data_IF_206990380287
#
_entry.id   IF_206990380287
#
_cell.length_a   1.000
_cell.length_b   1.000
_cell.length_c   1.000
_cell.angle_alpha   90.00
_cell.angle_beta   90.00
_cell.angle_gamma   90.00
#
_symmetry.space_group_name_H-M   'P 1'
#
loop_
_entity.id
_entity.type
_entity.pdbx_description
1 polymer ?
#
# COMPACT_ATOMS: atom_id res chain seq x y z
N UNK A 1 -1.14 33.61 21.87
CA UNK A 1 -2.46 32.96 22.35
C UNK A 1 -1.84 31.47 22.11
N UNK A 2 -1.20 30.50 22.96
CA UNK A 2 -1.05 29.00 23.33
C UNK A 2 -2.16 28.74 22.25
N UNK A 3 -1.94 28.33 21.13
CA UNK A 3 -2.88 27.04 20.67
C UNK A 3 -2.74 26.11 21.18
N UNK A 4 -4.16 25.62 21.85
CA UNK A 4 -4.77 24.41 22.88
C UNK A 4 -4.47 23.10 21.84
N UNK A 5 -3.63 22.70 22.10
CA UNK A 5 -3.29 21.48 21.43
C UNK A 5 -4.73 20.56 21.13
N UNK A 6 -5.15 20.35 20.38
CA UNK A 6 -6.28 19.36 20.60
C UNK A 6 -6.10 18.03 20.97
N UNK A 7 -6.62 17.71 21.90
CA UNK A 7 -6.74 16.76 22.77
C UNK A 7 -7.11 15.61 22.23
N UNK A 8 -7.63 13.84 22.24
CA UNK A 8 -8.24 13.01 22.14
C UNK A 8 -7.73 11.95 22.74
N UNK A 9 -8.99 11.31 23.41
CA UNK A 9 -8.94 10.34 24.54
C UNK A 9 -9.99 9.79 24.04
N UNK A 10 -8.97 8.35 23.42
CA UNK A 10 -9.97 6.47 23.21
C UNK A 10 -10.18 5.82 24.29
N UNK A 11 -11.29 6.19 24.53
CA UNK A 11 -11.29 4.61 26.06
C UNK A 11 -12.05 3.65 25.93
N UNK A 12 -11.20 2.48 26.57
CA UNK A 12 -12.07 0.93 26.54
C UNK A 12 -12.00 0.34 25.49
N UNK A 13 -11.38 0.85 24.59
CA UNK A 13 -11.12 0.08 22.97
C UNK A 13 -10.03 -1.85 23.93
N UNK A 14 -9.96 -2.40 23.21
CA UNK A 14 -8.94 -3.23 22.41
C UNK A 14 -8.07 -2.88 21.55
N UNK A 15 -7.10 -3.00 22.06
CA UNK A 15 -5.86 -2.15 21.38
C UNK A 15 -4.75 -3.30 21.02
N UNK A 16 -4.65 -3.42 19.56
CA UNK A 16 -3.45 -4.03 18.97
C UNK A 16 -2.60 -3.75 18.76
N UNK A 17 -1.47 -3.06 19.38
CA UNK A 17 -1.16 -2.31 19.17
C UNK A 17 0.56 -2.60 18.18
N UNK A 18 0.38 -3.74 17.14
CA UNK A 18 1.77 -4.40 16.60
C UNK A 18 2.82 -4.11 17.54
N UNK A 19 3.34 -3.61 18.74
CA UNK A 19 4.53 -3.34 19.17
C UNK A 19 4.61 -4.65 19.74
N UNK A 20 6.06 -4.91 19.71
CA UNK A 20 6.60 -6.15 20.37
C UNK A 20 6.21 -6.48 21.77
N UNK A 21 6.63 -5.51 22.91
CA UNK A 21 6.64 -5.25 24.01
C UNK A 21 5.14 -4.65 24.41
N UNK A 22 4.06 -3.96 24.17
CA UNK A 22 3.09 -4.13 24.09
C UNK A 22 2.04 -4.67 23.89
N UNK A 23 1.75 -5.29 22.95
CA UNK A 23 1.14 -6.23 22.23
C UNK A 23 -0.34 -5.83 22.56
N UNK A 24 -1.49 -6.91 23.14
CA UNK A 24 -2.39 -6.61 22.99
C UNK A 24 -2.98 -5.84 24.27
N UNK A 25 -3.70 -5.18 24.53
CA UNK A 25 -4.28 -3.95 25.78
C UNK A 25 -6.05 -4.26 25.68
N UNK A 26 -5.94 -4.67 26.56
CA UNK A 26 -7.67 -4.72 26.51
C UNK A 26 -8.28 -3.51 27.91
N UNK A 27 -9.56 -2.84 27.36
CA UNK A 27 -10.07 -1.65 28.22
C UNK A 27 -9.03 -0.79 27.94
N UNK A 28 -8.44 -0.22 26.98
CA UNK A 28 -7.07 0.68 26.94
C UNK A 28 -7.79 2.22 26.92
N UNK A 29 -6.62 2.75 27.33
CA UNK A 29 -7.27 4.59 27.25
C UNK A 29 -5.89 4.44 26.67
N UNK A 30 -6.24 5.39 24.98
CA UNK A 30 -5.25 6.09 24.55
C UNK A 30 -5.26 7.80 24.46
N UNK A 31 -4.21 8.18 24.67
CA UNK A 31 -4.02 9.82 24.71
C UNK A 31 -3.64 9.98 23.87
N UNK A 32 -4.10 11.10 22.54
CA UNK A 32 -3.30 11.51 21.77
C UNK A 32 -3.55 13.36 21.63
N UNK A 33 -2.23 13.95 21.26
CA UNK A 33 -2.41 15.11 21.32
C UNK A 33 -1.48 15.65 20.51
N UNK A 34 -2.27 16.92 19.20
CA UNK A 34 -2.06 17.42 18.36
C UNK A 34 -1.91 15.87 17.29
N UNK A 35 -0.20 15.67 17.17
CA UNK A 35 -0.21 14.40 16.02
C UNK A 35 0.59 13.27 16.31
N UNK A 36 0.62 13.00 17.77
CA UNK A 36 1.27 12.33 18.47
C UNK A 36 0.19 11.30 19.21
N UNK A 37 0.50 10.50 19.60
CA UNK A 37 0.13 8.88 20.61
C UNK A 37 1.10 9.77 21.97
N UNK A 38 0.25 10.39 23.01
CA UNK A 38 1.25 10.42 24.15
C UNK A 38 1.11 9.40 25.22
N UNK A 39 0.22 8.30 25.44
CA UNK A 39 0.28 7.45 26.58
C UNK A 39 -0.81 6.38 25.77
N UNK A 40 -0.61 5.29 26.58
CA UNK A 40 -1.26 4.24 26.35
C UNK A 40 -1.39 3.16 27.58
N UNK A 41 -2.29 2.97 28.25
CA UNK A 41 -2.64 2.54 29.47
C UNK A 41 -3.84 1.74 29.49
N UNK A 42 -4.21 0.77 30.43
CA UNK A 42 -5.13 0.01 30.79
C UNK A 42 -5.87 0.77 31.98
N UNK A 43 -6.66 1.10 32.39
CA UNK A 43 -7.52 0.99 33.48
C UNK A 43 -7.03 0.69 35.22
N UNK A 44 -6.60 0.73 35.99
CA UNK A 44 -6.63 1.90 36.45
C UNK A 44 -5.56 2.66 36.53
N UNK A 45 -4.61 2.55 35.48
CA UNK A 45 -3.44 3.38 35.54
C UNK A 45 -3.69 4.55 34.54
N UNK A 46 -4.69 4.72 34.12
CA UNK A 46 -4.90 6.05 32.83
C UNK A 46 -4.84 7.62 33.40
N UNK A 47 -4.37 8.08 32.37
CA UNK A 47 -4.62 9.84 32.73
C UNK A 47 -5.54 10.47 33.14
N UNK A 48 -5.86 10.92 33.85
CA UNK A 48 -6.99 11.88 34.07
C UNK A 48 -7.88 12.23 32.74
N UNK A 49 -9.06 12.37 32.48
CA UNK A 49 -10.25 13.03 31.32
C UNK A 49 -10.04 14.47 32.00
N UNK A 50 -9.54 15.29 30.91
CA UNK A 50 -9.50 16.88 31.01
C UNK A 50 -11.12 17.43 30.19
N UNK A 51 -11.60 18.66 30.75
CA UNK A 51 -12.97 18.90 30.83
C UNK A 51 -12.81 19.66 29.30
N UNK A 52 -11.53 19.68 28.77
CA UNK A 52 -11.29 20.01 27.04
C UNK A 52 -10.79 18.86 25.70
N UNK A 53 -11.00 17.55 26.90
CA UNK A 53 -10.94 16.14 25.74
C UNK A 53 -12.23 16.34 25.02
N UNK A 54 -11.39 15.84 23.64
CA UNK A 54 -12.62 14.88 22.72
C UNK A 54 -12.94 13.72 23.32
N UNK A 55 -13.55 12.97 24.07
CA UNK A 55 -13.65 11.73 24.87
C UNK A 55 -14.44 10.77 23.67
N UNK A 56 -13.67 9.57 23.35
CA UNK A 56 -14.30 8.49 22.45
C UNK A 56 -14.42 7.30 23.19
N UNK A 57 -15.99 6.80 23.63
CA UNK A 57 -15.92 5.43 23.74
C UNK A 57 -16.04 4.94 22.49
N UNK A 58 -14.73 3.93 23.07
CA UNK A 58 -14.68 2.76 21.86
C UNK A 58 -14.68 1.46 22.96
N UNK A 59 -15.56 1.63 23.49
CA UNK A 59 -15.82 -0.42 24.48
C UNK A 59 -16.25 -0.90 23.05
N UNK A 60 -15.52 -2.04 22.81
CA UNK A 60 -16.55 -3.21 21.84
C UNK A 60 -15.59 -2.95 20.38
N UNK A 61 -14.86 -1.66 20.60
CA UNK A 61 -13.78 -1.43 18.81
C UNK A 61 -12.47 -2.23 19.33
N UNK A 62 -11.81 -2.59 18.51
CA UNK A 62 -10.77 -2.99 18.15
C UNK A 62 -9.71 -1.99 17.71
N UNK A 63 -8.74 -1.22 18.93
CA UNK A 63 -8.22 0.01 17.74
C UNK A 63 -6.46 -0.46 17.21
N UNK A 64 -6.18 -0.29 15.86
CA UNK A 64 -4.77 -0.45 15.50
C UNK A 64 -3.90 0.62 14.88
N UNK A 65 -3.10 0.34 14.76
CA UNK A 65 -1.81 1.06 13.69
C UNK A 65 -3.01 1.25 12.09
N UNK A 66 -2.99 2.19 11.66
CA UNK A 66 -3.56 2.03 10.29
C UNK A 66 -2.58 1.49 9.30
N UNK A 67 -3.17 1.34 8.13
CA UNK A 67 -2.62 0.09 7.42
C UNK A 67 -1.75 0.79 6.39
N UNK A 68 -0.45 0.26 6.41
CA UNK A 68 0.37 0.74 5.49
C UNK A 68 0.24 0.23 3.69
N UNK A 69 -0.42 0.81 2.86
CA UNK A 69 -0.32 0.33 1.40
C UNK A 69 1.06 0.31 1.29
N UNK A 70 1.62 -0.30 0.84
CA UNK A 70 3.27 -0.48 -0.05
C UNK A 70 3.36 -0.37 -1.11
N UNK A 71 2.24 -0.40 -2.33
CA UNK A 71 2.28 -0.22 -3.25
C UNK A 71 0.93 0.19 -4.22
N UNK A 72 0.62 0.67 -4.72
CA UNK A 72 -0.53 1.16 -5.20
C UNK A 72 -0.40 1.93 -6.20
N UNK A 73 -1.44 1.67 -7.10
CA UNK A 73 -1.55 2.90 -8.77
C UNK A 73 -2.78 3.20 -9.13
N UNK A 74 -2.64 4.56 -8.04
CA UNK A 74 -3.73 5.31 -7.71
C UNK A 74 -4.41 5.48 -9.15
N UNK A 75 -4.25 6.20 -9.89
CA UNK A 75 -5.03 6.93 -10.96
C UNK A 75 -5.08 6.03 -11.49
N UNK A 76 -5.17 4.87 -11.33
CA UNK A 76 -6.24 3.40 -12.38
C UNK A 76 -7.55 3.94 -11.53
N UNK A 77 -8.01 4.50 -10.62
CA UNK A 77 -8.99 4.06 -9.82
C UNK A 77 -10.16 4.50 -10.83
N UNK A 78 -10.30 5.23 -11.61
CA UNK A 78 -11.09 5.20 -11.92
C UNK A 78 -11.59 3.94 -13.45
N UNK A 79 -10.66 3.40 -13.62
CA UNK A 79 -11.23 2.30 -14.47
C UNK A 79 -11.65 0.97 -13.38
N UNK A 80 -12.11 1.00 -12.72
CA UNK A 80 -12.62 0.05 -11.58
C UNK A 80 -13.35 -0.66 -12.63
N UNK A 81 -12.96 -2.51 -12.41
CA UNK A 81 -13.47 -3.48 -12.97
C UNK A 81 -13.24 -3.46 -14.17
N UNK A 82 -12.46 -2.86 -14.74
CA UNK A 82 -11.64 -3.23 -16.40
C UNK A 82 -10.56 -3.90 -16.45
N UNK A 83 -9.70 -3.88 -15.68
CA UNK A 83 -8.65 -4.96 -15.32
C UNK A 83 -8.56 -6.17 -14.97
N UNK A 84 -10.19 -6.69 -14.42
CA UNK A 84 -9.94 -7.69 -13.30
C UNK A 84 -10.21 -9.33 -14.06
N UNK A 85 -10.24 -9.57 -15.19
CA UNK A 85 -9.91 -10.69 -15.88
C UNK A 85 -8.34 -10.50 -16.88
N UNK A 86 -7.46 -9.06 -16.72
CA UNK A 86 -6.42 -8.78 -17.49
C UNK A 86 -5.61 -10.37 -16.85
N UNK A 87 -4.77 -10.81 -17.64
CA UNK A 87 -2.82 -11.39 -17.68
C UNK A 87 -2.27 -10.06 -17.86
N UNK A 88 -1.35 -10.05 -17.42
CA UNK A 88 -0.01 -9.14 -17.44
C UNK A 88 0.21 -8.42 -18.42
N UNK A 89 0.42 -9.61 -19.73
CA UNK A 89 0.54 -9.12 -20.99
C UNK A 89 -0.79 -8.23 -21.26
N UNK A 90 -1.91 -8.49 -21.17
CA UNK A 90 -3.24 -7.32 -21.37
C UNK A 90 -3.39 -6.54 -21.05
N UNK A 91 -2.56 -6.27 -19.46
CA UNK A 91 -2.49 -4.79 -18.61
C UNK A 91 -1.58 -4.35 -19.63
N UNK A 92 -0.39 -4.52 -19.47
CA UNK A 92 0.75 -3.73 -20.38
C UNK A 92 -0.06 -3.29 -21.91
N UNK A 93 -0.87 -3.99 -22.68
CA UNK A 93 -0.78 -3.87 -23.71
C UNK A 93 -2.39 -2.49 -23.58
N UNK A 94 -3.43 -3.13 -22.65
CA UNK A 94 -4.25 -1.92 -23.07
C UNK A 94 -4.13 -0.97 -22.06
N UNK A 95 -4.12 -1.13 -20.60
CA UNK A 95 -3.82 -0.45 -19.82
C UNK A 95 -2.17 0.59 -20.02
N UNK A 96 -1.29 0.46 -20.10
CA UNK A 96 0.16 1.31 -19.92
C UNK A 96 -0.08 1.94 -21.79
N UNK A 97 -0.20 0.90 -22.83
CA UNK A 97 0.31 1.58 -24.41
C UNK A 97 -1.55 1.95 -24.58
N UNK A 98 -2.22 1.73 -23.95
CA UNK A 98 -3.83 2.17 -24.53
C UNK A 98 -4.36 2.91 -23.30
N UNK A 99 -4.86 2.72 -22.55
CA UNK A 99 -5.89 4.20 -21.74
C UNK A 99 -4.92 4.81 -20.82
N UNK A 100 -3.87 4.42 -20.52
CA UNK A 100 -2.95 5.43 -19.58
C UNK A 100 -2.54 6.52 -20.67
N UNK A 101 -2.31 6.59 -22.43
CA UNK A 101 -2.36 7.62 -22.94
C UNK A 101 -3.47 8.61 -23.23
N UNK A 102 -4.84 8.48 -22.62
CA UNK A 102 -6.06 9.02 -22.89
C UNK A 102 -6.17 9.85 -21.65
N UNK A 103 -5.44 9.67 -20.53
CA UNK A 103 -5.61 10.30 -19.62
C UNK A 103 -5.35 11.57 -19.00
N UNK A 104 -5.89 13.04 -19.12
CA UNK A 104 -5.27 14.40 -18.53
C UNK A 104 -5.41 14.51 -17.47
N UNK A 105 -4.53 15.74 -17.16
CA UNK A 105 -4.05 16.13 -15.42
C UNK A 105 -5.08 15.71 -15.03
N UNK A 106 -6.39 15.72 -15.26
CA UNK A 106 -8.04 16.06 -14.27
C UNK A 106 -8.25 14.81 -14.03
N UNK A 107 -7.88 13.79 -14.83
CA UNK A 107 -8.07 12.06 -14.67
C UNK A 107 -6.96 11.62 -13.74
N UNK A 108 -5.70 11.73 -13.79
CA UNK A 108 -5.09 11.53 -12.98
C UNK A 108 -5.61 12.15 -12.09
N UNK A 109 -6.20 13.73 -11.13
CA UNK A 109 -5.87 14.04 -10.12
C UNK A 109 -7.35 13.32 -9.63
N UNK A 110 -8.44 13.00 -10.47
CA UNK A 110 -9.94 12.59 -9.88
C UNK A 110 -9.65 11.55 -9.69
N UNK A 111 -8.94 10.11 -10.29
CA UNK A 111 -8.62 8.97 -9.86
C UNK A 111 -7.57 8.35 -8.77
N UNK A 112 -6.69 9.24 -8.45
CA UNK A 112 -5.45 9.02 -7.13
C UNK A 112 -6.78 9.96 -6.02
N UNK A 113 -7.10 10.98 -6.23
CA UNK A 113 -8.43 11.54 -5.07
C UNK A 113 -9.00 10.00 -4.65
N UNK A 114 -9.88 9.62 -5.56
CA UNK A 114 -10.67 8.84 -5.46
C UNK A 114 -10.15 7.61 -4.81
N UNK A 115 -8.69 7.13 -5.58
CA UNK A 115 -8.35 6.27 -4.65
C UNK A 115 -7.75 6.34 -3.15
N UNK A 116 -7.25 7.35 -3.52
CA UNK A 116 -6.99 8.03 -1.36
C UNK A 116 -8.08 7.84 -0.50
N UNK A 117 -9.15 8.70 -1.58
CA UNK A 117 -10.59 8.42 -0.51
C UNK A 117 -10.47 6.95 0.20
N UNK A 118 -10.47 6.19 -0.85
CA UNK A 118 -10.79 4.46 -1.23
C UNK A 118 -10.27 4.19 0.00
N UNK A 119 -9.01 3.67 -0.65
CA UNK A 119 -7.81 3.55 1.12
C UNK A 119 -8.21 4.07 2.48
N UNK A 120 -8.28 5.68 2.67
CA UNK A 120 -9.11 5.72 3.99
C UNK A 120 -10.49 4.97 4.47
N UNK A 121 -10.98 4.92 3.43
CA UNK A 121 -12.26 4.05 3.89
C UNK A 121 -12.24 2.83 4.57
N UNK A 122 -10.91 2.06 2.94
CA UNK A 122 -10.54 1.13 3.89
C UNK A 122 -9.73 0.79 5.29
N UNK A 123 -9.10 1.97 5.96
CA UNK A 123 -8.72 1.86 6.94
C UNK A 123 -7.02 1.75 6.66
N UNK A 124 -6.82 2.13 5.82
CA UNK A 124 -5.56 2.68 5.12
C UNK A 124 -5.17 4.28 5.57
N UNK A 125 -4.15 4.68 6.43
CA UNK A 125 -3.66 5.82 6.70
C UNK A 125 -2.24 6.21 6.46
N UNK A 126 -1.54 5.39 5.82
CA UNK A 126 -0.08 5.67 4.56
C UNK A 126 -0.44 4.85 3.46
N UNK A 127 -0.04 5.49 2.43
CA UNK A 127 0.18 5.19 0.73
C UNK A 127 0.94 5.58 -0.48
N UNK A 128 1.64 4.08 -0.48
CA UNK A 128 2.53 4.49 -1.34
C UNK A 128 2.21 4.33 -2.78
N UNK A 129 1.76 5.73 -3.25
CA UNK A 129 1.61 5.94 -4.67
C UNK A 129 2.25 5.84 -5.72
N UNK A 130 2.57 4.72 -6.18
CA UNK A 130 3.73 4.35 -7.47
C UNK A 130 2.96 5.02 -8.76
N UNK A 131 2.87 5.95 -9.25
CA UNK A 131 2.40 6.54 -10.20
C UNK A 131 3.23 6.41 -11.45
N UNK A 132 2.81 5.91 -12.14
CA UNK A 132 3.87 5.85 -13.82
C UNK A 132 3.00 6.50 -14.89
N UNK A 133 2.08 7.15 -14.45
CA UNK A 133 1.36 7.78 -15.51
C UNK A 133 1.61 9.62 -15.35
N UNK A 134 2.87 9.89 -15.04
CA UNK A 134 3.23 11.51 -15.09
C UNK A 134 4.05 11.89 -16.50
N UNK A 135 3.17 11.92 -17.47
CA UNK A 135 3.99 12.47 -19.27
C UNK A 135 4.22 13.62 -19.79
N UNK A 136 4.13 14.17 -18.31
CA UNK A 136 4.14 16.07 -17.89
C UNK A 136 4.00 16.25 -16.91
N UNK A 137 4.79 17.69 -16.04
CA UNK A 137 4.68 18.36 -14.64
C UNK A 137 2.93 18.78 -14.18
N UNK A 138 2.12 18.84 -15.14
CA UNK A 138 0.49 18.98 -14.46
C UNK A 138 0.04 17.74 -14.63
N UNK A 139 0.41 16.79 -14.90
CA UNK A 139 0.13 15.15 -14.66
C UNK A 139 0.61 14.93 -13.34
N UNK A 140 1.95 15.10 -12.67
CA UNK A 140 2.60 14.64 -11.91
C UNK A 140 1.61 15.84 -10.46
N UNK A 141 1.50 17.31 -10.97
CA UNK A 141 1.33 17.89 -9.96
C UNK A 141 -0.51 17.46 -9.64
N UNK A 142 -1.15 17.42 -10.14
CA UNK A 142 -2.21 16.99 -10.67
C UNK A 142 -2.52 15.60 -9.19
N UNK A 143 -2.03 14.54 -9.67
CA UNK A 143 -1.82 13.53 -8.55
C UNK A 143 -1.31 14.07 -7.38
N UNK A 144 -0.19 14.70 -6.64
CA UNK A 144 0.51 15.29 -5.54
C UNK A 144 -0.86 15.80 -5.36
N UNK A 145 -1.81 17.07 -5.68
CA UNK A 145 -2.76 17.75 -5.36
C UNK A 145 -3.40 16.88 -4.72
N UNK A 146 -3.90 15.77 -5.60
CA UNK A 146 -5.08 14.78 -4.89
C UNK A 146 -4.92 14.47 -3.28
N UNK A 147 -3.44 13.78 -3.55
CA UNK A 147 -3.18 12.90 -2.08
C UNK A 147 -2.93 13.68 -1.03
N UNK A 148 -2.56 15.03 -1.59
CA UNK A 148 -2.90 16.50 -0.29
C UNK A 148 -3.88 16.59 0.04
N UNK A 149 -4.69 16.17 -1.07
CA UNK A 149 -6.42 17.18 -0.67
C UNK A 149 -6.74 15.70 0.04
N UNK A 150 -6.58 14.41 -0.23
CA UNK A 150 -7.26 13.92 0.54
C UNK A 150 -7.27 13.61 1.82
N UNK A 151 -5.99 14.02 2.62
CA UNK A 151 -5.48 14.23 3.75
C UNK A 151 -5.06 12.89 4.21
N UNK A 152 -4.79 11.67 3.27
CA UNK A 152 -3.73 10.86 3.58
C UNK A 152 -2.34 10.97 3.67
N UNK A 153 -1.59 10.30 4.50
CA UNK A 153 -0.34 10.23 4.39
C UNK A 153 0.32 9.25 3.07
N UNK A 154 0.91 9.95 2.36
CA UNK A 154 1.68 9.11 1.28
C UNK A 154 3.07 9.45 0.84
N UNK A 155 3.94 8.42 0.42
CA UNK A 155 4.39 8.40 -0.25
C UNK A 155 4.70 8.54 -1.89
N UNK A 156 4.76 9.77 -2.79
CA UNK A 156 4.52 9.78 -3.80
C UNK A 156 5.51 9.37 -4.39
N UNK A 157 5.64 7.96 -5.68
CA UNK A 157 6.40 7.53 -6.25
C UNK A 157 6.30 8.11 -7.50
N UNK A 158 7.48 9.04 -8.11
CA UNK A 158 7.56 9.47 -9.14
C UNK A 158 7.62 8.26 -10.14
N UNK A 159 6.95 7.73 -11.39
CA UNK A 159 7.51 7.56 -12.52
C UNK A 159 7.47 7.98 -13.81
N UNK A 160 7.85 7.05 -14.66
CA UNK A 160 7.73 7.73 -15.91
C UNK A 160 6.85 6.83 -16.51
N UNK A 161 5.54 7.21 -17.90
CA UNK A 161 4.55 6.40 -18.61
C UNK A 161 5.37 5.34 -19.60
N UNK A 162 4.58 4.34 -19.91
CA UNK A 162 5.84 2.91 -20.67
C UNK A 162 4.26 2.75 -22.07
N UNK A 163 4.30 4.01 -22.71
CA UNK A 163 3.59 3.82 -23.74
C UNK A 163 4.45 2.65 -24.96
N UNK A 164 3.67 2.60 -25.65
CA UNK A 164 4.11 2.21 -27.32
C UNK A 164 5.25 2.93 -28.00
N UNK A 165 6.09 2.45 -28.33
CA UNK A 165 7.71 3.57 -29.41
C UNK A 165 6.93 3.69 -30.31
N UNK A 166 7.29 4.87 -30.91
CA UNK A 166 6.99 6.22 -32.00
C UNK A 166 7.72 5.98 -32.58
N UNK A 167 7.66 6.18 -34.25
CA UNK A 167 8.78 6.06 -34.96
C UNK A 167 9.91 7.65 -34.61
N UNK A 168 10.77 7.70 -34.65
CA UNK A 168 11.95 8.93 -34.07
C UNK A 168 11.92 9.87 -32.87
N UNK A 169 11.26 8.73 -31.98
CA UNK A 169 11.36 8.31 -30.26
C UNK A 169 12.38 7.56 -29.58
N UNK A 170 13.07 8.16 -28.91
CA UNK A 170 13.84 6.81 -27.83
C UNK A 170 12.42 5.99 -27.23
N UNK A 171 12.44 4.48 -27.06
CA UNK A 171 11.68 3.65 -26.62
C UNK A 171 11.64 4.29 -24.95
N UNK A 172 10.50 3.79 -24.10
CA UNK A 172 10.53 4.63 -22.69
C UNK A 172 11.92 3.98 -22.17
N UNK A 173 12.13 2.39 -22.19
CA UNK A 173 13.41 2.01 -21.42
C UNK A 173 14.62 2.37 -22.10
N UNK A 174 14.83 3.20 -22.75
CA UNK A 174 16.07 3.82 -22.96
C UNK A 174 15.98 5.49 -22.40
N UNK A 175 15.08 5.45 -21.89
CA UNK A 175 14.92 7.06 -21.25
C UNK A 175 14.89 6.93 -19.66
N UNK A 176 15.80 8.18 -19.61
CA UNK A 176 17.00 8.16 -18.24
C UNK A 176 15.13 8.57 -17.58
N UNK A 177 15.23 8.23 -15.88
CA UNK A 177 14.11 8.97 -15.39
C UNK A 177 14.67 10.88 -15.17
N UNK A 178 13.75 11.52 -15.32
CA UNK A 178 13.24 12.75 -15.36
C UNK A 178 13.94 13.73 -13.91
N UNK A 179 15.65 13.93 -14.21
CA UNK A 179 16.44 14.50 -13.12
C UNK A 179 15.18 15.75 -12.58
N UNK A 180 15.17 17.02 -13.55
CA UNK A 180 14.89 18.12 -13.25
C UNK A 180 13.51 18.33 -12.49
N UNK A 181 12.56 16.94 -12.99
CA UNK A 181 11.07 16.84 -12.63
C UNK A 181 10.93 16.37 -11.05
N UNK A 182 11.86 15.47 -10.33
CA UNK A 182 12.00 14.61 -9.12
C UNK A 182 12.28 16.39 -8.02
N UNK A 183 14.07 16.95 -8.45
CA UNK A 183 13.95 18.36 -7.67
C UNK A 183 13.41 19.13 -7.65
N UNK A 184 11.95 19.28 -8.97
CA UNK A 184 11.51 20.23 -8.84
C UNK A 184 10.03 19.96 -7.39
N UNK A 185 10.22 18.45 -7.52
CA UNK A 185 9.00 17.87 -6.38
C UNK A 185 9.60 18.05 -5.13
N UNK A 186 11.15 17.87 -4.76
CA UNK A 186 11.45 18.05 -3.80
C UNK A 186 11.73 19.46 -3.57
N UNK A 187 11.63 20.44 -3.74
CA UNK A 187 11.47 21.81 -3.95
C UNK A 187 9.94 22.51 -3.38
N UNK A 188 9.32 21.45 -3.29
CA UNK A 188 7.62 22.16 -2.94
C UNK A 188 7.95 22.04 -1.43
N UNK A 189 7.52 22.70 -1.06
CA UNK A 189 7.33 22.91 0.73
C UNK A 189 6.32 21.90 1.47
N UNK A 190 5.53 21.14 0.64
CA UNK A 190 4.76 19.93 1.02
C UNK A 190 5.22 18.68 1.14
N UNK A 191 6.43 18.11 0.69
CA UNK A 191 7.30 17.55 0.60
C UNK A 191 8.68 17.48 2.05
N UNK A 192 8.54 18.72 2.41
CA UNK A 192 9.42 19.23 3.86
C UNK A 192 9.21 18.24 4.86
N UNK A 193 10.26 18.53 6.14
CA UNK A 193 10.38 17.67 6.96
C UNK A 193 8.99 17.38 8.12
N UNK A 194 8.44 16.36 8.41
CA UNK A 194 7.36 16.72 8.93
C UNK A 194 5.85 16.57 8.21
N UNK A 195 6.22 16.82 7.36
CA UNK A 195 4.66 16.56 6.37
C UNK A 195 4.32 15.55 6.21
N UNK A 196 3.01 15.32 5.59
CA UNK A 196 2.45 13.78 5.38
C UNK A 196 3.10 13.78 3.90
N UNK A 197 3.27 13.95 3.23
CA UNK A 197 3.90 13.79 1.61
C UNK A 197 5.23 13.57 1.77
N UNK A 198 6.16 12.80 1.26
CA UNK A 198 7.32 12.08 0.82
C UNK A 198 7.37 11.91 -1.02
N UNK A 199 8.60 12.14 -1.33
CA UNK A 199 9.04 11.56 -2.63
C UNK A 199 9.72 10.46 -2.63
N UNK A 200 9.46 9.44 -3.35
CA UNK A 200 10.60 8.94 -3.94
C UNK A 200 10.55 7.97 -5.46
N UNK A 201 11.41 7.43 -5.91
CA UNK A 201 11.20 6.96 -7.05
C UNK A 201 10.62 5.72 -8.25
N UNK A 202 10.12 5.82 -8.73
CA UNK A 202 9.29 4.41 -9.15
C UNK A 202 9.93 4.21 -10.55
N UNK A 203 11.06 3.62 -10.36
CA UNK A 203 12.20 3.46 -11.54
C UNK A 203 12.18 2.14 -12.34
N UNK A 204 12.33 2.27 -14.25
CA UNK A 204 12.03 0.78 -14.32
C UNK A 204 12.95 -0.31 -13.70
N UNK A 205 14.16 -0.31 -13.66
CA UNK A 205 15.17 -1.29 -13.29
C UNK A 205 15.92 -2.13 -14.28
N UNK A 206 16.66 -2.98 -13.99
CA UNK A 206 17.08 -3.87 -14.89
C UNK A 206 15.63 -4.59 -15.53
N UNK A 207 14.74 -4.91 -14.97
CA UNK A 207 14.16 -5.46 -15.28
C UNK A 207 13.21 -5.42 -16.71
N UNK A 208 13.05 -3.66 -16.47
CA UNK A 208 12.51 -3.32 -17.74
C UNK A 208 13.32 -2.12 -18.31
N UNK A 209 14.20 -1.63 -18.28
CA UNK A 209 15.09 -0.70 -19.08
C UNK A 209 16.58 -1.54 -19.55
N UNK A 210 17.27 -0.83 -20.21
CA UNK A 210 18.61 -0.68 -20.51
C UNK A 210 19.46 -0.41 -19.07
N UNK A 211 20.55 -1.05 -19.11
CA UNK A 211 21.37 -1.07 -18.25
C UNK A 211 21.92 0.40 -18.36
N UNK A 212 22.42 1.04 -19.14
CA UNK A 212 22.45 2.80 -18.80
C UNK A 212 21.60 3.07 -17.95
N UNK A 213 20.45 3.06 -18.28
CA UNK A 213 19.20 3.60 -17.82
C UNK A 213 18.98 2.96 -16.34
N UNK A 214 19.03 1.78 -16.24
CA UNK A 214 18.93 1.38 -14.63
C UNK A 214 20.06 1.84 -13.67
N UNK A 215 21.60 2.32 -14.44
CA UNK A 215 22.19 2.40 -13.55
C UNK A 215 21.92 3.78 -13.51
N UNK A 216 21.86 4.52 -14.07
CA UNK A 216 21.97 6.10 -13.62
C UNK A 216 20.83 6.76 -13.17
N UNK A 217 19.35 5.90 -12.93
CA UNK A 217 18.43 5.82 -12.13
C UNK A 217 18.23 5.32 -10.55
N UNK A 218 19.36 4.46 -10.64
CA UNK A 218 19.40 4.41 -9.66
C UNK A 218 21.09 5.25 -8.50
N UNK A 219 21.76 5.44 -9.44
CA UNK A 219 22.48 6.80 -9.04
C UNK A 219 21.71 8.26 -8.59
N UNK A 220 20.85 8.42 -9.67
CA UNK A 220 20.23 9.49 -9.08
C UNK A 220 19.46 9.46 -7.98
N UNK A 221 18.82 8.16 -7.52
CA UNK A 221 17.96 8.22 -6.42
C UNK A 221 18.76 7.77 -4.92
N UNK A 222 20.23 7.83 -5.44
CA UNK A 222 21.14 7.54 -3.91
C UNK A 222 21.61 8.64 -4.11
N UNK A 223 21.96 9.59 -4.41
CA UNK A 223 22.77 10.99 -4.75
C UNK A 223 21.47 11.66 -4.27
N UNK A 224 20.01 11.73 -4.12
CA UNK A 224 18.86 12.42 -4.03
C UNK A 224 18.29 12.20 -2.41
N UNK A 225 18.80 10.70 -1.99
CA UNK A 225 18.87 9.92 -1.23
C UNK A 225 17.08 9.70 -0.81
N UNK A 226 16.98 9.28 -1.76
CA UNK A 226 15.51 8.70 -2.30
C UNK A 226 15.56 7.37 -2.10
N UNK A 227 14.27 6.78 -1.75
CA UNK A 227 13.76 4.94 -1.85
C UNK A 227 13.88 4.70 -3.62
N UNK A 228 13.96 3.76 -4.34
CA UNK A 228 14.00 3.21 -5.44
C UNK A 228 13.00 2.22 -5.40
N UNK A 229 12.06 2.11 -5.82
CA UNK A 229 11.06 1.42 -6.24
C UNK A 229 10.71 0.55 -7.68
N UNK A 230 10.94 -0.70 -7.62
CA UNK A 230 10.79 -0.84 -9.37
C UNK A 230 10.06 -2.36 -9.45
N UNK A 231 9.48 -2.77 -10.22
CA UNK A 231 8.93 -3.76 -10.68
C UNK A 231 9.65 -4.98 -10.91
N UNK A 232 9.50 -6.04 -10.62
CA UNK A 232 10.47 -6.91 -11.08
C UNK A 232 9.36 -8.54 -11.33
N UNK A 233 9.45 -8.76 -12.78
CA UNK A 233 8.64 -9.75 -12.99
C UNK A 233 8.29 -9.71 -14.38
N UNK A 234 7.42 -10.71 -15.06
CA UNK A 234 6.48 -10.90 -16.20
C UNK A 234 7.43 -10.96 -17.36
N UNK A 235 8.35 -11.65 -17.34
CA UNK A 235 9.49 -12.33 -18.49
C UNK A 235 10.76 -12.21 -18.35
N UNK A 236 11.67 -12.30 -19.33
CA UNK A 236 12.94 -12.09 -19.52
C UNK A 236 13.25 -10.72 -19.05
N UNK A 237 14.24 -10.33 -18.36
CA UNK A 237 14.91 -9.20 -17.99
C UNK A 237 15.53 -8.31 -19.09
N UNK A 238 15.11 -7.26 -18.90
CA UNK A 238 15.53 -6.28 -20.55
C UNK A 238 17.64 -6.17 -20.12
N UNK A 239 17.84 -6.28 -18.80
CA UNK A 239 19.41 -6.33 -18.88
C UNK A 239 19.28 -7.33 -17.75
N UNK A 240 19.55 -8.52 -18.34
CA UNK A 240 19.96 -9.92 -17.14
C UNK A 240 21.02 -9.87 -16.19
N UNK A 241 21.84 -9.07 -16.82
CA UNK A 241 23.32 -8.89 -15.91
C UNK A 241 23.19 -7.45 -15.05
N UNK A 242 22.10 -6.90 -15.11
CA UNK A 242 21.69 -5.41 -14.56
C UNK A 242 21.56 -5.22 -13.14
N UNK A 243 21.11 -6.33 -11.83
CA UNK A 243 21.23 -6.64 -10.68
C UNK A 243 23.18 -6.67 -10.37
N UNK A 244 23.78 -7.46 -10.94
CA UNK A 244 24.84 -8.00 -10.87
C UNK A 244 25.91 -6.55 -10.61
N UNK A 245 25.81 -5.63 -12.04
CA UNK A 245 25.92 -4.07 -12.26
C UNK A 245 25.47 -3.45 -10.88
N UNK A 246 24.57 -3.22 -10.56
CA UNK A 246 23.91 -2.66 -9.55
C UNK A 246 25.01 -2.95 -8.49
N UNK A 247 25.18 -4.07 -8.36
CA UNK A 247 25.84 -4.70 -6.99
C UNK A 247 27.32 -4.16 -6.88
N UNK A 248 28.29 -4.43 -8.02
CA UNK A 248 29.47 -3.90 -8.55
C UNK A 248 29.48 -2.79 -8.27
N UNK A 249 28.51 -1.70 -8.37
CA UNK A 249 28.68 -0.18 -8.25
C UNK A 249 28.51 -0.04 -6.47
N UNK A 250 28.47 -0.96 -5.93
CA UNK A 250 27.36 -0.37 -4.13
C UNK A 250 26.35 0.14 -4.19
N UNK A 251 25.24 0.18 -5.43
CA UNK A 251 24.16 0.31 -5.57
C UNK A 251 22.80 -0.61 -4.68
N UNK A 252 23.39 -1.76 -4.79
CA UNK A 252 22.28 -1.94 -3.65
C UNK A 252 22.33 -1.35 -2.11
N UNK A 253 21.10 -1.71 -1.85
CA UNK A 253 20.64 -1.06 -0.43
C UNK A 253 19.55 -0.87 0.25
N UNK A 254 19.37 -0.72 1.57
CA UNK A 254 17.92 -0.75 1.96
C UNK A 254 16.92 0.19 1.93
N UNK A 255 17.18 1.39 0.76
CA UNK A 255 16.65 2.54 -0.18
C UNK A 255 16.23 1.80 -1.34
N UNK A 256 16.27 0.32 -1.72
CA UNK A 256 15.62 -0.39 -3.10
C UNK A 256 14.70 -1.08 -2.18
N UNK A 257 13.93 -0.45 -3.38
CA UNK A 257 12.67 -1.59 -3.09
C UNK A 257 12.14 -2.14 -4.23
N UNK A 258 11.72 -3.86 -3.84
CA UNK A 258 11.63 -4.81 -5.26
C UNK A 258 9.73 -4.80 -4.95
N UNK A 259 9.44 -4.40 -6.46
CA UNK A 259 7.76 -4.82 -6.07
C UNK A 259 7.34 -6.28 -7.02
N UNK A 260 6.87 -7.28 -6.49
CA UNK A 260 6.29 -8.50 -6.77
C UNK A 260 8.09 -9.19 -6.18
N UNK A 261 8.83 -9.59 -7.77
CA UNK A 261 9.74 -10.73 -7.41
C UNK A 261 9.62 -11.82 -7.52
N UNK A 262 8.40 -12.49 -7.97
CA UNK A 262 7.60 -13.88 -8.31
C UNK A 262 9.14 -14.55 -9.40
N UNK A 263 9.65 -14.25 -9.65
CA UNK A 263 10.85 -14.81 -10.85
C UNK A 263 12.27 -14.88 -10.34
N UNK A 264 12.70 -13.77 -8.89
CA UNK A 264 13.80 -13.79 -8.75
C UNK A 264 14.48 -15.49 -8.03
N UNK A 265 15.59 -15.69 -8.74
CA UNK A 265 16.36 -16.79 -8.93
C UNK A 265 16.74 -16.69 -6.56
N UNK A 266 16.50 -17.63 -6.11
CA UNK A 266 17.13 -18.37 -4.09
C UNK A 266 18.25 -16.94 -4.50
N UNK A 267 19.41 -17.34 -4.73
CA UNK A 267 20.76 -16.94 -5.08
C UNK A 267 20.69 -15.17 -5.18
N UNK A 268 19.83 -14.70 -5.74
CA UNK A 268 19.32 -13.12 -6.06
C UNK A 268 18.83 -12.50 -4.91
N UNK A 269 17.46 -13.67 -3.92
CA UNK A 269 17.20 -12.61 -2.82
C UNK A 269 18.30 -13.37 -1.53
N UNK A 270 19.06 -14.07 -1.95
CA UNK A 270 20.20 -13.67 -0.37
C UNK A 270 20.87 -13.18 -0.70
N UNK A 271 21.20 -12.14 -1.58
CA UNK A 271 21.69 -11.15 -2.29
C UNK A 271 21.13 -10.02 -1.69
N UNK A 272 20.05 -9.83 -2.32
CA UNK A 272 19.50 -8.71 -2.12
C UNK A 272 18.63 -8.37 -0.54
N UNK A 273 18.55 -9.47 0.72
CA UNK A 273 18.47 -9.70 1.81
C UNK A 273 19.51 -9.37 2.40
N UNK A 274 20.67 -9.99 2.53
CA UNK A 274 21.99 -9.44 2.57
C UNK A 274 22.42 -8.00 2.26
N UNK A 275 21.89 -7.64 1.32
CA UNK A 275 21.97 -6.28 1.18
C UNK A 275 21.09 -5.01 1.97
N UNK A 276 20.07 -5.72 2.57
CA UNK A 276 18.89 -4.92 2.74
C UNK A 276 17.94 -4.33 2.18
N UNK A 277 18.02 -5.11 0.92
CA UNK A 277 16.71 -4.68 -0.07
C UNK A 277 15.79 -4.96 0.68
N UNK A 278 14.58 -3.87 0.05
CA UNK A 278 12.85 -4.42 0.80
C UNK A 278 12.37 -5.08 -0.25
N UNK A 279 11.02 -5.75 0.06
CA UNK A 279 10.30 -6.16 -0.99
C UNK A 279 8.57 -5.49 -0.39
N UNK A 280 7.86 -4.98 -1.58
CA UNK A 280 6.49 -4.94 -1.49
C UNK A 280 5.62 -6.22 -2.73
N UNK A 281 4.74 -6.77 -1.60
CA UNK A 281 4.23 -7.87 -2.69
C UNK A 281 2.85 -7.48 -2.84
N UNK A 282 1.97 -7.70 -4.19
CA UNK A 282 0.76 -7.79 -4.10
C UNK A 282 0.04 -8.77 -4.30
N UNK A 283 -0.47 -9.81 -3.38
CA UNK A 283 -0.37 -11.04 -3.76
C UNK A 283 -2.15 -11.32 -4.47
N UNK A 284 -3.27 -10.46 -4.58
CA UNK A 284 -4.44 -10.54 -5.52
C UNK A 284 -3.78 -10.51 -6.73
N UNK A 285 -3.20 -8.90 -7.60
CA UNK A 285 -2.51 -9.47 -8.96
C UNK A 285 -1.53 -9.79 -9.25
N UNK A 286 -0.60 -10.61 -8.11
CA UNK A 286 0.45 -11.80 -8.44
C UNK A 286 -0.38 -13.11 -8.75
N UNK A 287 -1.09 -13.24 -8.37
CA UNK A 287 -2.07 -14.60 -8.65
C UNK A 287 -3.01 -14.62 -9.84
N UNK A 288 -3.70 -13.52 -9.86
CA UNK A 288 -4.45 -12.92 -10.96
C UNK A 288 -4.20 -12.79 -12.30
N UNK A 289 -3.16 -11.78 -11.98
CA UNK A 289 -2.35 -11.76 -13.35
C UNK A 289 -0.84 -12.56 -14.21
N UNK A 290 -1.03 -13.78 -13.18
CA UNK A 290 0.03 -14.50 -13.70
C UNK A 290 1.59 -14.06 -13.54
N UNK A 291 1.45 -13.38 -12.64
CA UNK A 291 2.86 -13.06 -12.11
C UNK A 291 3.87 -14.46 -11.13
N UNK A 292 2.83 -15.67 -10.71
CA UNK A 292 3.31 -16.66 -9.91
C UNK A 292 2.64 -16.37 -8.48
N UNK A 293 3.54 -16.92 -7.68
CA UNK A 293 2.98 -17.13 -6.73
C UNK A 293 4.12 -16.03 -5.77
N UNK A 294 3.26 -15.02 -4.30
CA UNK A 294 4.03 -13.78 -3.92
C UNK A 294 5.26 -15.02 -3.18
N UNK A 295 6.23 -14.05 -3.12
CA UNK A 295 7.18 -14.77 -2.29
C UNK A 295 7.20 -14.79 -1.20
N UNK A 296 6.32 -14.99 -0.39
CA UNK A 296 6.37 -14.43 1.65
C UNK A 296 7.08 -15.67 1.94
N UNK A 297 6.87 -17.03 1.53
CA UNK A 297 7.52 -18.36 2.10
C UNK A 297 9.13 -18.14 2.22
N UNK A 298 9.67 -17.88 0.90
CA UNK A 298 10.85 -17.59 0.37
C UNK A 298 11.82 -16.45 1.28
N UNK A 299 10.92 -15.30 1.46
CA UNK A 299 11.33 -14.09 2.22
C UNK A 299 11.46 -14.58 3.67
N UNK A 300 10.50 -15.44 4.15
CA UNK A 300 10.13 -15.72 5.22
C UNK A 300 11.45 -16.94 6.27
N UNK A 301 11.88 -17.80 5.05
CA UNK A 301 13.12 -18.70 5.27
C UNK A 301 14.47 -17.87 5.77
N UNK A 302 14.49 -16.40 4.92
CA UNK A 302 15.78 -15.97 5.06
C UNK A 302 15.95 -15.25 6.08
N UNK A 303 14.17 -15.68 7.15
CA UNK A 303 13.95 -14.42 8.31
C UNK A 303 13.73 -13.34 7.86
N UNK A 304 13.36 -13.06 6.76
CA UNK A 304 12.87 -11.22 6.49
C UNK A 304 11.00 -11.64 6.25
N UNK A 305 10.58 -10.06 6.22
CA UNK A 305 9.19 -10.11 5.90
C UNK A 305 9.27 -8.75 4.80
N UNK A 306 8.04 -9.31 3.83
CA UNK A 306 7.61 -8.07 2.75
C UNK A 306 6.46 -7.08 3.14
N UNK A 307 6.52 -6.00 2.84
CA UNK A 307 5.36 -5.17 2.55
C UNK A 307 4.43 -5.75 1.68
N UNK A 308 3.35 -5.21 2.49
CA UNK A 308 1.90 -5.63 1.40
C UNK A 308 1.37 -4.42 0.84
N UNK A 309 0.59 -4.34 -1.02
CA UNK A 309 0.06 -3.66 -1.74
C UNK A 309 -1.18 -3.76 -2.24
N UNK A 310 -1.87 -3.05 -2.55
CA UNK A 310 -3.12 -3.60 -3.13
C UNK A 310 -2.91 -3.21 -5.01
N UNK A 311 -1.88 -2.95 -4.97
CA UNK A 311 -1.46 -2.60 -6.62
C UNK A 311 -2.35 -1.77 -6.98
N UNK A 312 -3.66 -2.51 -7.50
CA UNK A 312 -4.43 -1.65 -8.93
C UNK A 312 -5.82 -1.72 -8.34
N UNK A 313 -6.81 -0.84 -8.59
CA UNK A 313 -8.13 -0.76 -8.33
C UNK A 313 -9.00 -0.79 -9.68
N UNK A 314 -8.06 -0.59 -10.64
CA UNK A 314 -8.60 -1.17 -12.12
C UNK A 314 -9.30 -2.60 -11.52
N UNK A 315 -8.74 -3.57 -11.08
CA UNK A 315 -9.12 -4.88 -11.05
C UNK A 315 -9.31 -5.77 -9.85
N UNK A 316 -9.03 -4.97 -8.71
CA UNK A 316 -9.11 -5.46 -7.22
C UNK A 316 -9.74 -4.61 -6.45
N UNK A 317 -9.80 -5.25 -5.15
CA UNK A 317 -10.89 -4.41 -4.02
C UNK A 317 -9.96 -3.11 -3.25
N UNK A 318 -8.93 -3.18 -3.66
CA UNK A 318 -8.10 -1.98 -2.89
C UNK A 318 -8.10 -2.16 -1.39
N UNK A 319 -8.53 -3.33 -0.60
CA UNK A 319 -8.40 -3.86 0.81
C UNK A 319 -7.96 -4.53 1.32
N UNK A 320 -6.78 -3.59 2.46
CA UNK A 320 -5.42 -3.84 2.65
C UNK A 320 -5.67 -5.31 3.59
N UNK A 321 -7.04 -5.76 4.00
CA UNK A 321 -7.33 -6.63 4.85
C UNK A 321 -7.43 -8.05 4.37
N UNK A 322 -7.88 -7.58 2.83
CA UNK A 322 -8.35 -8.61 2.00
C UNK A 322 -7.07 -9.10 0.89
N UNK A 323 -5.55 -8.64 0.68
CA UNK A 323 -4.58 -8.54 0.66
C UNK A 323 -3.35 -8.85 1.15
N UNK A 324 -4.02 -9.24 2.69
CA UNK A 324 -3.33 -9.73 3.57
C UNK A 324 -3.74 -11.11 4.11
N UNK A 325 -4.93 -11.13 4.16
CA UNK A 325 -5.68 -12.27 4.29
C UNK A 325 -5.81 -13.62 2.60
N UNK A 326 -5.19 -12.99 2.04
CA UNK A 326 -5.65 -13.75 0.56
C UNK A 326 -3.59 -14.33 0.37
N UNK A 327 -3.09 -13.19 0.81
CA UNK A 327 -1.07 -13.38 0.99
C UNK A 327 -1.31 -14.61 2.22
N UNK A 328 -1.92 -14.44 3.62
CA UNK A 328 -1.59 -15.42 4.13
C UNK A 328 -2.44 -16.55 3.65
N UNK A 329 -3.37 -16.89 3.68
CA UNK A 329 -4.11 -18.22 3.46
C UNK A 329 -3.42 -18.64 2.28
N UNK A 330 -2.82 -18.04 0.59
CA UNK A 330 -2.48 -19.09 0.16
C UNK A 330 -0.50 -19.33 0.71
N UNK A 331 0.30 -18.91 1.41
CA UNK A 331 1.19 -19.02 1.24
C UNK A 331 1.35 -20.68 2.47
N UNK A 332 -0.20 -20.45 3.40
CA UNK A 332 -0.50 -21.51 3.71
C UNK A 332 -1.04 -23.11 2.98
N UNK A 333 -1.34 -22.74 2.09
CA UNK A 333 -1.68 -23.53 1.10
C UNK A 333 -0.73 -24.23 0.39
N UNK A 334 0.59 -22.93 -0.02
CA UNK A 334 1.57 -24.31 -0.06
C UNK A 334 2.07 -25.01 0.29
N UNK A 335 2.31 -24.10 2.01
CA UNK A 335 3.22 -25.22 3.03
C UNK A 335 2.53 -26.45 3.32
N UNK A 336 1.17 -26.15 3.07
CA UNK A 336 0.23 -27.57 3.63
C UNK A 336 0.29 -28.60 2.21
N UNK A 337 0.72 -27.99 0.93
CA UNK A 337 0.78 -29.13 0.09
C UNK A 337 2.61 -29.60 0.12
N UNK A 338 3.18 -28.41 0.69
CA UNK A 338 4.66 -29.00 0.74
C UNK A 338 4.98 -30.09 1.62
N UNK A 339 4.15 -29.68 2.71
CA UNK A 339 4.08 -31.44 3.62
C UNK A 339 3.19 -32.28 3.50
N UNK A 340 2.30 -32.14 2.97
CA UNK A 340 1.51 -33.24 2.11
C UNK A 340 2.65 -34.34 1.29
N UNK A 341 3.48 -33.95 0.57
CA UNK A 341 4.54 -34.40 -0.19
C UNK A 341 5.53 -35.04 0.08
N UNK A 342 6.23 -34.51 1.38
CA UNK A 342 6.91 -34.96 2.18
C UNK A 342 6.62 -36.04 3.22
N UNK A 343 5.03 -36.07 3.83
CA UNK A 343 4.49 -37.30 4.50
C UNK A 343 4.91 -38.26 4.00
N UNK A 344 5.16 -39.81 4.72
CA UNK A 344 5.63 -40.73 4.80
C UNK A 344 3.75 -41.29 4.12
N UNK A 345 3.68 -42.22 3.22
CA UNK A 345 2.01 -42.64 3.40
C UNK A 345 1.92 -43.41 5.00
N UNK A 346 2.03 -43.65 5.99
CA UNK A 346 1.55 -43.71 7.04
C UNK A 346 1.46 -42.77 8.16
N UNK A 347 1.80 -41.49 7.66
CA UNK A 347 1.93 -40.31 8.15
C UNK A 347 0.78 -39.80 8.42
N UNK A 348 -0.07 -38.72 8.95
CA UNK A 348 -0.81 -37.71 8.77
C UNK A 348 -0.03 -36.52 7.76
N UNK A 349 -1.54 -36.53 6.69
CA UNK A 349 -0.83 -35.40 5.89
C UNK A 349 -1.25 -34.08 6.03
N UNK A 350 -1.62 -33.80 7.43
CA UNK A 350 -2.09 -32.35 7.39
C UNK A 350 -1.40 -31.95 8.75
N UNK A 351 -0.51 -30.54 8.36
CA UNK A 351 0.06 -29.82 9.52
C UNK A 351 -0.24 -30.53 10.78
N UNK A 352 0.32 -30.28 11.76
CA UNK A 352 0.18 -30.50 13.05
C UNK A 352 0.02 -28.62 13.82
N UNK A 353 0.08 -28.09 13.18
CA UNK A 353 0.04 -26.75 13.34
C UNK A 353 0.41 -25.27 12.45
N UNK A 354 -0.37 -24.53 11.95
CA UNK A 354 -0.13 -23.06 10.99
C UNK A 354 1.13 -22.80 10.86
N UNK A 355 1.57 -23.16 9.74
CA UNK A 355 3.22 -22.37 9.76
C UNK A 355 3.41 -20.83 9.57
N UNK A 356 2.37 -19.94 9.50
CA UNK A 356 2.27 -18.74 9.49
C UNK A 356 1.35 -18.35 10.42
N UNK A 357 1.36 -17.15 11.53
CA UNK A 357 -0.09 -16.63 12.29
C UNK A 357 -0.45 -15.26 11.48
N UNK A 358 -1.78 -15.04 12.04
CA UNK A 358 -2.54 -13.71 11.46
C UNK A 358 -1.49 -12.57 11.92
N UNK A 359 -0.91 -12.87 13.21
CA UNK A 359 -0.10 -11.74 13.48
C UNK A 359 0.98 -11.39 12.55
N UNK A 360 1.70 -11.84 11.96
CA UNK A 360 2.42 -12.06 11.18
C UNK A 360 2.13 -11.30 9.62
N UNK A 361 0.87 -11.62 9.21
CA UNK A 361 0.22 -10.79 7.99
C UNK A 361 -0.12 -9.46 8.82
N UNK A 362 -0.75 -9.28 9.61
CA UNK A 362 -0.69 -7.79 10.13
C UNK A 362 -0.36 -7.06 10.55
N UNK A 363 1.48 -7.30 10.49
CA UNK A 363 2.84 -7.25 10.26
C UNK A 363 3.12 -6.13 9.04
N UNK A 364 2.96 -7.14 7.99
CA UNK A 364 2.73 -7.14 6.18
C UNK A 364 2.30 -6.19 6.06
N UNK A 365 0.86 -5.67 6.55
CA UNK A 365 0.35 -4.30 6.06
C UNK A 365 0.62 -3.18 7.46
N UNK A 366 1.19 -3.49 8.16
CA UNK A 366 1.36 -2.13 9.42
C UNK A 366 3.06 -1.62 9.41
N UNK A 367 3.65 -2.51 10.30
CA UNK A 367 4.96 -2.54 10.52
C UNK A 367 5.59 -2.64 9.41
N UNK A 368 5.74 -3.63 8.13
CA UNK A 368 6.86 -4.10 7.54
C UNK A 368 6.75 -2.58 6.18
N UNK A 369 5.46 -2.22 6.00
CA UNK A 369 5.06 -0.70 5.15
C UNK A 369 5.84 0.55 5.73
N UNK A 370 5.93 0.10 7.12
CA UNK A 370 6.65 1.87 7.72
C UNK A 370 8.30 1.39 8.02
N UNK A 371 8.65 0.45 7.90
CA UNK A 371 9.82 -0.53 7.63
C UNK A 371 10.25 -0.01 6.22
N UNK A 372 9.53 -0.28 4.96
CA UNK A 372 10.07 -0.31 4.21
C UNK A 372 10.03 1.47 3.74
N UNK A 373 9.19 2.47 4.13
CA UNK A 373 9.47 3.46 4.31
C UNK A 373 10.37 4.31 4.91
N UNK A 374 10.72 3.87 5.32
CA UNK A 374 12.17 4.24 6.39
C UNK A 374 11.55 4.92 7.39
N UNK A 375 10.11 4.61 7.69
CA UNK A 375 9.49 5.46 9.27
C UNK A 375 8.84 5.16 10.10
N UNK A 376 9.60 3.68 10.50
CA UNK A 376 9.52 2.31 11.79
C UNK A 376 9.17 3.30 12.86
N UNK A 377 9.65 4.34 13.16
CA UNK A 377 10.13 5.29 14.30
C UNK A 377 8.95 6.11 14.59
N UNK A 378 8.23 6.40 13.34
CA UNK A 378 6.81 7.30 13.06
C UNK A 378 5.80 6.55 12.87
N UNK A 379 5.18 5.68 12.32
CA UNK A 379 4.18 4.54 12.40
C UNK A 379 4.40 3.49 12.06
N UNK A 380 3.29 2.72 11.86
CA UNK A 380 3.46 1.23 11.68
C UNK A 380 3.12 0.60 13.13
N UNK A 381 3.01 1.12 14.37
CA UNK A 381 2.43 0.35 15.66
C UNK A 381 1.83 1.67 16.70
N UNK A 382 0.98 1.20 17.54
CA UNK A 382 0.18 2.01 18.36
C UNK A 382 1.11 1.96 19.61
N UNK A 383 2.15 3.35 19.70
CA UNK A 383 3.17 3.14 20.41
C UNK A 383 3.50 4.78 20.94
N UNK A 384 3.53 5.30 22.70
CA UNK A 384 3.35 6.43 22.73
C UNK A 384 4.71 7.33 22.00
N UNK A 385 4.88 8.66 21.35
CA UNK A 385 5.49 9.30 20.97
C UNK A 385 5.66 9.11 19.37
N UNK A 386 4.55 7.81 18.75
CA UNK A 386 4.77 7.87 17.16
C UNK A 386 3.51 8.43 16.99
N UNK A 387 3.16 8.85 15.29
CA UNK A 387 2.32 9.59 15.38
C UNK A 387 0.64 8.99 15.15
N UNK A 388 -0.33 9.67 15.38
CA UNK A 388 -1.67 8.93 15.67
C UNK A 388 -2.18 8.74 13.99
N UNK A 389 -1.90 7.86 13.94
CA UNK A 389 -2.35 6.72 12.18
C UNK A 389 -2.66 5.21 12.97
N UNK A 390 -4.21 5.93 13.17
CA UNK A 390 -4.96 4.68 13.51
C UNK A 390 -5.95 3.89 12.93
N UNK A 391 -6.78 2.96 13.18
CA UNK A 391 -8.16 2.64 12.56
C UNK A 391 -9.00 2.05 13.73
N UNK A 392 -9.66 2.39 14.03
CA UNK A 392 -10.89 1.70 14.96
C UNK A 392 -11.81 0.38 14.34
N UNK A 393 -12.04 -0.70 14.71
CA UNK A 393 -12.39 -1.81 14.08
C UNK A 393 -13.90 -1.77 14.62
N UNK A 394 -14.71 -1.81 14.35
CA UNK A 394 -16.45 -2.19 15.27
C UNK A 394 -16.32 -3.85 15.19
N UNK A 395 -16.32 -3.45 16.32
CA UNK A 395 -15.91 -5.85 16.92
C UNK A 395 -17.38 -6.11 17.15
N UNK A 396 -18.44 -4.98 17.67
CA UNK A 396 -19.55 -5.05 18.05
C UNK A 396 -20.66 -5.70 16.56
N UNK A 397 -20.41 -6.00 15.79
CA UNK A 397 -20.78 -6.51 14.91
C UNK A 397 -21.12 -7.68 14.59
N UNK A 398 -22.50 -8.74 14.11
CA UNK A 398 -22.11 -10.02 14.01
C UNK A 398 -21.20 -10.61 13.47
N UNK A 399 -20.50 -10.31 12.51
CA UNK A 399 -19.36 -11.22 11.91
C UNK A 399 -18.22 -11.24 12.94
N UNK A 400 -18.11 -10.17 13.93
CA UNK A 400 -16.74 -10.49 14.92
C UNK A 400 -17.19 -11.03 16.32
N UNK A 401 -18.30 -11.58 16.50
CA UNK A 401 -18.49 -11.84 17.57
C UNK A 401 -18.88 -13.08 17.92
N UNK A 402 -18.98 -13.84 18.84
CA UNK A 402 -17.99 -13.30 19.96
C UNK A 402 -16.58 -12.97 19.97
N UNK A 403 -15.91 -12.31 20.18
CA UNK A 403 -14.71 -11.99 20.42
C UNK A 403 -13.58 -12.39 21.37
N UNK A 404 -12.98 -13.78 20.28
CA UNK A 404 -12.39 -14.72 21.62
C UNK A 404 -10.82 -14.07 21.50
N UNK A 405 -10.31 -13.51 20.17
CA UNK A 405 -9.10 -13.27 19.55
C UNK A 405 -9.31 -11.78 19.05
N UNK A 406 -8.26 -11.20 19.27
CA UNK A 406 -8.76 -9.58 18.84
C UNK A 406 -7.78 -9.73 17.43
N UNK A 407 -6.14 -10.22 17.74
CA UNK A 407 -5.42 -10.18 16.48
C UNK A 407 -6.00 -11.38 15.46
N UNK A 408 -6.61 -12.42 15.79
CA UNK A 408 -7.37 -13.14 14.71
C UNK A 408 -8.04 -12.47 14.27
N UNK A 409 -8.98 -12.04 14.93
CA UNK A 409 -10.65 -11.26 14.49
C UNK A 409 -10.07 -10.13 13.46
N UNK A 410 -8.97 -9.35 14.03
CA UNK A 410 -8.91 -8.09 13.31
C UNK A 410 -7.98 -8.61 11.66
N UNK A 411 -7.67 -9.79 11.48
CA UNK A 411 -7.30 -10.22 9.93
C UNK A 411 -8.72 -11.10 9.11
N UNK A 412 -9.24 -11.83 10.40
CA UNK A 412 -9.68 -12.96 9.72
C UNK A 412 -11.25 -12.54 9.46
N UNK A 413 -11.76 -11.89 10.07
CA UNK A 413 -13.24 -11.31 10.68
C UNK A 413 -13.51 -10.15 9.85
N UNK A 414 -12.66 -9.17 10.03
CA UNK A 414 -13.46 -8.13 9.31
C UNK A 414 -13.09 -8.02 7.57
N UNK A 415 -14.07 -7.37 8.27
CA UNK A 415 -15.03 -6.25 6.51
C UNK A 415 -14.76 -4.91 6.64
N UNK A 416 -15.15 -4.62 5.22
CA UNK A 416 -15.01 -2.44 5.47
C UNK A 416 -16.46 -2.43 6.04
N UNK A 417 -17.42 -3.33 6.28
CA UNK A 417 -18.37 -2.60 7.15
C UNK A 417 -18.02 -2.12 8.70
N UNK A 418 -16.58 -3.27 8.84
CA UNK A 418 -16.11 -3.09 10.57
C UNK A 418 -15.12 -1.81 10.83
N UNK A 419 -14.75 -1.33 9.48
CA UNK A 419 -13.69 0.24 9.79
C UNK A 419 -14.92 1.23 9.87
N UNK A 420 -14.59 1.46 11.23
CA UNK A 420 -15.92 2.67 11.24
C UNK A 420 -14.87 4.19 11.25
N UNK A 421 -13.79 3.87 11.86
CA UNK A 421 -12.92 5.31 11.87
C UNK A 421 -11.81 5.11 11.63
N UNK A 422 -11.07 6.17 11.07
CA UNK A 422 -9.65 6.33 10.51
C UNK A 422 -9.05 7.73 11.16
N UNK A 423 -7.62 7.98 11.62
CA UNK A 423 -7.14 8.64 11.86
C UNK A 423 -5.66 9.14 11.05
N UNK A 424 -5.52 10.01 10.81
CA UNK A 424 -4.23 10.07 10.55
C UNK A 424 -3.73 11.56 10.84
N UNK A 425 -2.31 11.26 11.58
CA UNK A 425 -1.39 11.69 12.34
C UNK A 425 -2.34 13.29 13.24
N UNK A 426 -3.25 12.22 13.97
CA UNK A 426 -4.54 12.92 14.91
C UNK A 426 -5.96 13.58 14.36
N UNK A 427 -5.86 13.79 13.34
CA UNK A 427 -7.11 14.06 12.76
C UNK A 427 -7.89 12.59 11.90
N UNK A 428 -8.90 12.90 12.02
CA UNK A 428 -10.11 12.09 11.69
C UNK A 428 -10.15 12.19 10.16
N UNK A 429 -10.37 11.30 9.59
CA UNK A 429 -10.99 11.03 8.06
C UNK A 429 -11.81 10.23 7.41
N UNK A 430 -11.99 9.08 8.72
CA UNK A 430 -13.19 9.09 8.90
C UNK A 430 -13.67 8.41 9.96
N UNK A 431 -14.98 8.30 10.32
CA UNK A 431 -15.53 8.36 11.30
C UNK A 431 -17.31 7.88 11.58
N UNK A 432 -17.98 7.33 12.32
CA UNK A 432 -19.04 6.66 12.17
C UNK A 432 -19.25 6.01 10.78
N UNK A 433 -18.24 5.61 10.27
CA UNK A 433 -18.58 4.55 9.08
C UNK A 433 -18.31 5.62 7.43
N UNK A 434 -18.21 6.64 7.85
CA UNK A 434 -18.38 8.41 7.05
C UNK A 434 -17.17 8.78 6.63
N UNK A 435 -16.27 9.18 5.76
CA UNK A 435 -15.22 9.55 5.35
C UNK A 435 -15.64 11.51 5.68
N UNK A 436 -14.54 12.03 5.99
CA UNK A 436 -14.92 13.28 6.22
C UNK A 436 -13.96 14.09 5.73
N UNK A 437 -14.20 15.58 5.83
CA UNK A 437 -13.10 16.65 5.36
C UNK A 437 -12.25 17.14 6.51
N UNK A 438 -11.87 18.01 5.96
CA UNK A 438 -10.98 18.85 7.01
C UNK A 438 -11.53 19.75 7.86
N UNK A 439 -12.79 20.38 7.38
CA UNK A 439 -13.71 20.71 8.83
C UNK A 439 -14.01 20.09 9.52
N UNK A 440 -14.10 18.42 9.39
CA UNK A 440 -14.80 17.29 10.15
C UNK A 440 -16.18 17.31 10.13
N UNK A 441 -16.40 18.08 8.63
CA UNK A 441 -17.79 17.57 8.10
C UNK A 441 -18.01 16.39 7.39
N UNK A 442 -18.73 15.49 7.11
CA UNK A 442 -18.93 14.45 6.51
C UNK A 442 -19.10 14.63 4.42
N UNK A 443 -17.71 14.10 4.20
CA UNK A 443 -17.34 14.40 2.95
C UNK A 443 -19.10 14.28 1.67
N UNK A 444 -19.16 14.91 0.83
CA UNK A 444 -19.99 15.11 -0.33
C UNK A 444 -19.51 14.31 -1.15
N UNK A 445 -20.42 12.46 -1.21
CA UNK A 445 -19.28 11.72 -2.20
C UNK A 445 -19.96 12.09 -3.70
N UNK A 446 -21.41 12.78 -3.69
CA UNK A 446 -21.40 13.09 -5.52
C UNK A 446 -20.48 14.06 -6.24
N UNK A 447 -19.81 15.53 -4.93
CA UNK A 447 -18.45 16.23 -5.68
C UNK A 447 -17.06 15.53 -6.38
N UNK A 448 -16.90 13.81 -5.98
CA UNK A 448 -15.76 13.63 -6.53
C UNK A 448 -16.57 12.43 -7.25
N UNK A 449 -17.81 11.22 -6.81
CA UNK A 449 -17.90 10.17 -7.56
C UNK A 449 -18.32 10.81 -9.19
N UNK A 450 -19.43 12.12 -9.03
CA UNK A 450 -19.46 12.54 -10.57
C UNK A 450 -18.44 12.01 -11.28
N UNK A 451 -17.67 13.34 -11.38
CA UNK A 451 -16.12 13.50 -11.73
C UNK A 451 -15.38 12.21 -12.42
N UNK A 452 -15.53 11.22 -11.06
CA UNK A 452 -14.85 9.98 -11.38
C UNK A 452 -15.55 9.03 -12.31
N UNK A 453 -16.69 8.80 -12.10
CA UNK A 453 -17.66 8.52 -13.51
C UNK A 453 -17.68 9.09 -14.71
N UNK A 454 -17.55 10.28 -14.92
CA UNK A 454 -17.34 10.75 -16.47
C UNK A 454 -15.65 10.20 -16.80
N UNK A 455 -14.82 10.89 -16.19
CA UNK A 455 -13.50 10.23 -16.21
C UNK A 455 -13.43 8.95 -16.97
N UNK A 456 -14.34 8.06 -16.02
CA UNK A 456 -14.04 6.31 -16.77
C UNK A 456 -14.31 5.91 -17.71
N UNK A 457 -15.65 6.95 -18.10
CA UNK A 457 -16.64 6.38 -19.21
C UNK A 457 -15.83 6.94 -20.19
N UNK A 458 -15.31 8.26 -20.21
CA UNK A 458 -14.30 9.33 -21.40
C UNK A 458 -13.39 8.41 -21.73
N UNK A 459 -12.39 7.64 -20.62
CA UNK A 459 -11.40 6.39 -20.54
C UNK A 459 -11.43 5.64 -21.42
N UNK A 460 -12.72 4.91 -21.05
CA UNK A 460 -12.89 3.59 -21.62
C UNK A 460 -13.57 3.58 -22.95
N UNK A 461 -14.41 5.19 -23.60
CA UNK A 461 -14.67 5.39 -24.70
C UNK A 461 -13.98 5.47 -25.85
N UNK A 462 -12.87 6.11 -24.82
CA UNK A 462 -11.58 6.62 -26.14
C UNK A 462 -10.67 5.30 -26.59
N UNK A 463 -10.76 4.36 -26.52
CA UNK A 463 -10.05 2.86 -25.79
C UNK A 463 -11.01 2.34 -27.02
N UNK A 464 -12.18 2.44 -26.87
CA UNK A 464 -13.15 1.63 -27.27
C UNK A 464 -13.72 0.44 -26.27
N UNK A 465 -13.69 0.61 -25.29
CA UNK A 465 -13.61 -0.53 -24.18
C UNK A 465 -14.60 -0.85 -23.74
N UNK A 466 -15.30 -2.21 -23.98
CA UNK A 466 -16.95 -2.66 -23.59
C UNK A 466 -16.80 -3.91 -22.71
N UNK A 467 -17.54 -4.53 -21.63
CA UNK A 467 -17.68 -5.30 -21.01
C UNK A 467 -17.67 -6.44 -21.46
N UNK A 468 -16.97 -7.86 -21.45
CA UNK A 468 -17.13 -8.59 -22.19
C UNK A 468 -18.20 -9.89 -22.03
N UNK A 469 -18.89 -9.37 -21.37
CA UNK A 469 -20.33 -10.71 -20.82
C UNK A 469 -20.89 -11.25 -21.62
N UNK A 470 -20.61 -10.65 -22.97
CA UNK A 470 -21.88 -11.18 -24.30
C UNK A 470 -21.26 -12.66 -24.83
N UNK A 471 -19.88 -12.68 -25.31
CA UNK A 471 -19.44 -13.71 -25.31
C UNK A 471 -18.88 -15.21 -24.89
N UNK A 472 -18.94 -15.47 -23.51
CA UNK A 472 -18.81 -16.42 -22.92
C UNK A 472 -19.72 -17.40 -22.10
N UNK A 473 -21.26 -16.51 -21.73
CA UNK A 473 -21.98 -17.52 -21.50
C UNK A 473 -22.57 -18.05 -22.59
N UNK A 474 -22.62 -17.78 -23.71
CA UNK A 474 -23.06 -18.78 -24.90
C UNK A 474 -22.16 -20.15 -25.37
N UNK A 475 -21.04 -20.20 -24.29
CA UNK A 475 -20.21 -21.39 -24.84
C UNK A 475 -20.63 -22.65 -24.10
N UNK A 476 -21.10 -22.80 -23.18
CA UNK A 476 -21.60 -24.00 -22.33
C UNK A 476 -22.88 -24.57 -22.42
#
# INVERSE_FOLDING_TARGET
MTSTCHRVLITGATIVSMDDVLGVIENAQLVIEGDRIISLASEPSAPPVLATDEVIDARGFIAMPGFVNAHMHTWQTALRGVASNWTLQEYLRWMHAGLATQFTPADVYIGTFAGALNQLNCGTTTLVDWCHNNPTPEHTDAAVDALERSGIRAAFFHGSPKPDPKPGQAPYWEVRHPRKEVERLLAQPRFGSGRHLSVGMAVLGPHYSTLDVALADFRLARELNLTASMHQGGGPARSPDGWAALEREGLLGPNINIVHGNDLADAQLDRFVAAGVTFSLTPESEMTQGHGHPIIGRLRHRGVAASIGVDLESGLSGEMFTAARMALVHQRSLDNEAFRRAAAASDPAIPPTSTIKTVEALRWVTVEGARMLGQIDRIGTITPGKQADLVLIDARLPNMQPLHDPINAALMQTSLANIDSVMVAGRWRKRGGRLIDERQAALDAETWLAPLRDSGRRLAAAVGWHPQHESTLRAH
#
